data_IF_048308414356
#
_entry.id   IF_048308414356
#
_cell.length_a   1.000
_cell.length_b   1.000
_cell.length_c   1.000
_cell.angle_alpha   90.00
_cell.angle_beta   90.00
_cell.angle_gamma   90.00
#
_symmetry.space_group_name_H-M   'P 1'
#
loop_
_entity.id
_entity.type
_entity.pdbx_description
1 polymer ?
#
# COMPACT_ATOMS: atom_id res chain seq x y z
N UNK A 1 -79.72 -33.18 23.22
CA UNK A 1 -79.91 -32.81 22.04
C UNK A 1 -78.55 -31.85 22.10
N UNK A 2 -77.54 -31.30 21.04
CA UNK A 2 -77.53 -32.28 20.01
C UNK A 2 -75.80 -31.58 19.91
N UNK A 3 -74.86 -32.94 19.67
CA UNK A 3 -73.57 -32.44 18.96
C UNK A 3 -74.05 -32.09 17.65
N UNK A 4 -72.69 -31.38 17.13
CA UNK A 4 -72.18 -30.90 15.80
C UNK A 4 -71.05 -31.21 15.74
N UNK A 5 -70.39 -31.88 14.70
CA UNK A 5 -69.21 -32.20 14.30
C UNK A 5 -68.69 -32.29 12.97
N UNK A 6 -67.86 -31.92 12.38
CA UNK A 6 -66.83 -31.95 10.99
C UNK A 6 -67.67 -30.50 10.40
N UNK A 7 -66.60 -29.81 9.62
CA UNK A 7 -65.24 -30.37 8.85
C UNK A 7 -64.39 -28.83 8.77
N UNK A 8 -62.98 -29.51 8.90
CA UNK A 8 -62.25 -28.60 8.38
C UNK A 8 -62.16 -28.91 6.96
N UNK A 9 -62.09 -27.56 6.37
CA UNK A 9 -61.55 -27.85 4.39
C UNK A 9 -60.44 -26.73 4.33
N UNK A 10 -59.35 -27.85 4.56
CA UNK A 10 -57.70 -27.49 4.21
C UNK A 10 -57.97 -27.28 2.84
N UNK A 11 -58.58 -25.98 1.93
CA UNK A 11 -57.94 -25.40 0.75
C UNK A 11 -56.20 -25.77 0.88
N UNK A 12 -55.62 -26.31 0.16
CA UNK A 12 -54.44 -26.34 -0.14
C UNK A 12 -54.49 -25.84 -1.41
N UNK A 13 -54.45 -24.07 -1.30
CA UNK A 13 -54.23 -23.25 -2.52
C UNK A 13 -52.61 -23.70 -2.76
N UNK A 14 -52.61 -24.05 -3.76
CA UNK A 14 -51.09 -24.20 -4.51
C UNK A 14 -50.39 -23.16 -4.42
N UNK A 15 -49.38 -22.95 -4.22
CA UNK A 15 -48.27 -21.75 -3.88
C UNK A 15 -48.02 -21.00 -5.43
N UNK A 16 -48.63 -21.10 -6.13
CA UNK A 16 -48.03 -20.07 -7.41
C UNK A 16 -47.05 -19.03 -6.59
N UNK A 17 -45.66 -20.03 -6.71
CA UNK A 17 -44.28 -18.70 -6.48
C UNK A 17 -44.48 -17.72 -7.68
N UNK A 18 -45.30 -16.70 -7.97
CA UNK A 18 -45.48 -15.79 -9.02
C UNK A 18 -44.22 -14.95 -8.20
N UNK A 19 -42.57 -15.04 -8.68
CA UNK A 19 -42.18 -14.45 -8.48
C UNK A 19 -42.47 -13.05 -8.65
N UNK A 20 -42.85 -11.92 -7.95
CA UNK A 20 -42.95 -10.53 -8.05
C UNK A 20 -41.82 -9.55 -7.75
N UNK A 21 -41.21 -9.97 -9.10
CA UNK A 21 -40.39 -8.72 -9.25
C UNK A 21 -40.76 -7.13 -8.84
N UNK A 22 -40.11 -6.39 -8.23
CA UNK A 22 -39.74 -4.75 -7.85
C UNK A 22 -40.57 -4.33 -6.66
N UNK A 23 -41.12 -5.03 -5.45
CA UNK A 23 -41.71 -4.49 -4.58
C UNK A 23 -42.02 -4.89 -3.07
N UNK A 24 -41.77 -4.46 -2.07
CA UNK A 24 -41.78 -4.70 -1.02
C UNK A 24 -42.65 -5.77 -0.70
N UNK A 25 -42.58 -7.22 -0.07
CA UNK A 25 -43.43 -8.13 0.69
C UNK A 25 -44.83 -7.32 1.39
N UNK A 26 -46.17 -7.74 0.64
CA UNK A 26 -47.45 -7.45 0.81
C UNK A 26 -47.33 -7.64 2.32
N UNK A 27 -47.47 -6.77 3.19
CA UNK A 27 -48.32 -7.19 5.12
C UNK A 27 -49.59 -7.95 4.64
N UNK A 28 -49.59 -8.85 5.77
CA UNK A 28 -50.70 -9.60 6.25
C UNK A 28 -50.51 -9.17 7.62
N UNK A 29 -51.68 -8.75 8.51
CA UNK A 29 -52.03 -8.86 9.93
C UNK A 29 -52.63 -9.53 10.32
N UNK A 30 -52.98 -10.77 9.89
CA UNK A 30 -53.96 -11.55 10.65
C UNK A 30 -53.68 -12.33 11.95
N UNK A 31 -52.54 -12.54 12.68
CA UNK A 31 -52.05 -12.34 13.69
C UNK A 31 -51.40 -11.54 14.62
N UNK A 32 -51.26 -11.57 15.96
CA UNK A 32 -50.76 -10.81 17.20
C UNK A 32 -48.98 -10.92 16.36
N UNK A 33 -49.13 -12.06 16.07
CA UNK A 33 -47.41 -12.59 15.47
C UNK A 33 -47.04 -11.74 14.00
N UNK A 34 -47.80 -11.54 13.29
CA UNK A 34 -47.89 -10.60 12.43
C UNK A 34 -47.22 -9.23 12.53
N UNK A 35 -48.31 -9.04 13.35
CA UNK A 35 -48.29 -7.29 13.71
C UNK A 35 -47.17 -7.24 14.76
N UNK A 36 -46.77 -8.05 15.65
CA UNK A 36 -45.24 -7.84 15.86
C UNK A 36 -44.21 -7.89 14.66
N UNK A 37 -44.33 -8.55 14.06
CA UNK A 37 -43.39 -8.88 13.06
C UNK A 37 -43.52 -7.64 11.83
N UNK A 38 -44.23 -6.37 11.50
CA UNK A 38 -44.59 -5.53 10.73
C UNK A 38 -43.85 -4.36 11.74
N UNK A 39 -44.47 -4.46 12.88
CA UNK A 39 -44.08 -2.96 14.14
C UNK A 39 -42.53 -3.58 14.31
N UNK A 40 -41.78 -4.60 14.30
CA UNK A 40 -40.23 -4.32 14.27
C UNK A 40 -40.22 -4.09 13.26
N UNK A 41 -40.13 -4.31 12.01
CA UNK A 41 -39.93 -3.88 10.43
C UNK A 41 -39.94 -1.93 10.52
N UNK A 42 -41.20 -1.69 10.76
CA UNK A 42 -41.56 -0.31 10.97
C UNK A 42 -40.88 0.21 11.93
N UNK A 43 -40.23 -0.22 13.00
CA UNK A 43 -39.48 0.53 14.13
C UNK A 43 -37.73 0.55 13.69
N UNK A 44 -37.17 -0.15 13.02
CA UNK A 44 -36.18 -0.43 12.04
C UNK A 44 -35.99 0.31 11.13
N UNK A 45 -37.09 0.32 10.39
CA UNK A 45 -36.70 1.05 8.94
C UNK A 45 -36.72 2.64 8.85
N UNK A 46 -37.03 3.57 9.98
CA UNK A 46 -37.14 4.97 10.07
C UNK A 46 -35.98 5.36 9.83
N UNK A 47 -34.65 4.57 10.08
CA UNK A 47 -33.23 5.26 9.59
C UNK A 47 -32.77 5.18 8.23
N UNK A 48 -33.92 4.58 7.61
CA UNK A 48 -32.91 3.69 6.14
C UNK A 48 -32.72 5.22 5.00
N UNK A 49 -33.86 5.97 5.30
CA UNK A 49 -33.26 7.63 4.42
C UNK A 49 -32.01 8.42 4.69
N UNK A 50 -31.67 8.44 6.00
CA UNK A 50 -31.02 9.29 6.83
C UNK A 50 -29.46 8.15 6.13
N UNK A 51 -29.24 7.08 6.55
CA UNK A 51 -28.70 6.01 6.44
C UNK A 51 -28.28 5.97 4.39
N UNK A 52 -29.35 5.98 3.72
CA UNK A 52 -28.86 6.54 2.38
C UNK A 52 -28.29 7.75 1.84
N UNK A 53 -28.44 8.70 2.48
CA UNK A 53 -28.43 10.11 2.44
C UNK A 53 -26.50 9.93 3.11
N UNK A 54 -26.33 9.18 4.51
CA UNK A 54 -24.54 9.12 4.82
C UNK A 54 -23.87 8.59 3.52
N UNK A 55 -24.26 7.70 2.82
CA UNK A 55 -23.68 6.82 2.08
C UNK A 55 -23.84 7.56 0.40
N UNK A 56 -24.25 9.16 0.33
CA UNK A 56 -24.61 10.20 -0.47
C UNK A 56 -25.19 8.75 -2.03
N UNK A 57 -26.58 8.13 -1.37
CA UNK A 57 -27.12 7.74 -1.74
C UNK A 57 -28.59 8.22 -2.32
N UNK A 58 -28.72 8.80 -3.10
CA UNK A 58 -30.23 9.50 -3.45
C UNK A 58 -31.08 8.79 -2.74
N UNK A 59 -32.53 9.24 -2.24
CA UNK A 59 -33.65 8.38 -1.45
C UNK A 59 -34.50 8.31 -2.48
N UNK A 60 -34.62 8.83 -3.97
CA UNK A 60 -35.15 8.61 -5.18
C UNK A 60 -34.72 6.75 -5.59
N UNK A 61 -34.24 6.34 -5.07
CA UNK A 61 -33.56 4.94 -5.27
C UNK A 61 -33.91 3.53 -4.05
N UNK A 62 -34.78 4.70 -3.37
CA UNK A 62 -35.11 3.65 -2.00
C UNK A 62 -35.60 2.54 -2.38
N UNK A 63 -36.27 2.23 -4.05
CA UNK A 63 -36.53 1.04 -4.11
C UNK A 63 -35.89 -0.20 -4.63
N UNK A 64 -34.54 0.22 -5.08
CA UNK A 64 -33.72 -0.50 -5.62
C UNK A 64 -33.11 -0.99 -4.21
N UNK A 65 -32.69 -0.13 -2.64
CA UNK A 65 -32.26 -0.36 -1.57
C UNK A 65 -33.15 -1.66 -1.05
N UNK A 66 -34.28 -1.78 -0.64
CA UNK A 66 -35.38 -2.26 -0.58
C UNK A 66 -35.34 -3.81 -1.81
N UNK A 67 -35.56 -3.18 -2.79
CA UNK A 67 -35.03 -4.66 -3.29
C UNK A 67 -33.93 -5.66 -2.99
N UNK A 68 -32.97 -4.93 -2.83
CA UNK A 68 -31.31 -5.79 -2.78
C UNK A 68 -31.32 -6.27 -0.78
N UNK A 69 -32.24 -5.44 -0.24
CA UNK A 69 -32.64 -5.81 1.54
C UNK A 69 -33.36 -7.46 1.17
N UNK A 70 -34.70 -7.52 0.69
CA UNK A 70 -35.24 -8.55 0.57
C UNK A 70 -34.52 -9.69 -0.37
N UNK A 71 -34.12 -9.18 -0.83
CA UNK A 71 -33.19 -10.42 -1.70
C UNK A 71 -31.98 -10.96 -0.90
N UNK A 72 -31.55 -10.39 -0.34
CA UNK A 72 -30.37 -10.43 0.94
C UNK A 72 -30.85 -11.33 1.72
N UNK A 73 -31.85 -10.90 2.41
CA UNK A 73 -33.12 -11.48 3.84
C UNK A 73 -33.71 -13.18 2.94
N UNK A 74 -34.21 -13.12 2.25
CA UNK A 74 -34.97 -14.11 1.92
C UNK A 74 -34.69 -15.48 0.91
N UNK A 75 -33.29 -15.04 0.73
CA UNK A 75 -32.45 -16.00 -0.08
C UNK A 75 -31.13 -16.73 0.81
N UNK A 76 -31.66 -16.14 1.43
CA UNK A 76 -30.13 -16.65 2.48
C UNK A 76 -29.34 -18.34 2.25
N UNK A 77 -30.47 -19.39 2.56
CA UNK A 77 -30.02 -20.05 2.01
C UNK A 77 -29.68 -21.04 0.51
N UNK A 78 -29.85 -20.04 -0.23
CA UNK A 78 -29.48 -20.46 -1.65
C UNK A 78 -28.01 -20.04 -1.76
N UNK A 79 -27.23 -21.08 -1.61
CA UNK A 79 -25.71 -21.51 -1.86
C UNK A 79 -25.20 -20.82 -2.88
N UNK A 80 -26.01 -20.75 -4.43
CA UNK A 80 -25.86 -19.78 -5.82
C UNK A 80 -26.37 -18.50 -5.78
N UNK A 81 -26.94 -18.10 -4.69
CA UNK A 81 -27.31 -16.42 -4.46
C UNK A 81 -26.38 -15.50 -3.41
N UNK A 82 -25.42 -16.92 -1.91
CA UNK A 82 -25.52 -16.36 -1.36
C UNK A 82 -23.21 -16.03 -2.02
N UNK A 83 -23.14 -16.90 -3.32
CA UNK A 83 -21.92 -16.92 -3.82
C UNK A 83 -22.13 -15.83 -4.67
N UNK A 84 -23.51 -14.96 -5.24
CA UNK A 84 -23.41 -13.97 -5.98
C UNK A 84 -23.41 -12.64 -5.15
N UNK A 85 -23.60 -13.11 -4.07
CA UNK A 85 -23.72 -11.43 -3.48
C UNK A 85 -22.88 -11.44 -2.76
N UNK A 86 -21.90 -12.83 -2.14
CA UNK A 86 -20.26 -12.42 -2.04
C UNK A 86 -19.54 -11.74 -2.91
N UNK A 87 -19.40 -12.06 -4.03
CA UNK A 87 -18.95 -11.34 -5.17
C UNK A 87 -18.98 -9.87 -5.35
N UNK A 88 -20.62 -9.40 -4.46
CA UNK A 88 -20.63 -8.28 -4.91
C UNK A 88 -19.77 -7.45 -4.28
N UNK A 89 -20.19 -8.17 -2.64
CA UNK A 89 -19.02 -7.46 -1.85
C UNK A 89 -17.88 -7.27 -1.86
N UNK A 90 -17.03 -8.32 -2.55
CA UNK A 90 -15.58 -8.24 -2.89
C UNK A 90 -15.32 -7.34 -3.95
N UNK A 91 -16.27 -7.39 -4.86
CA UNK A 91 -15.76 -6.43 -6.41
C UNK A 91 -16.05 -4.74 -5.99
N UNK A 92 -17.04 -4.55 -4.69
CA UNK A 92 -17.09 -3.28 -4.44
C UNK A 92 -15.94 -2.82 -3.41
N UNK A 93 -15.25 -3.91 -2.88
CA UNK A 93 -14.06 -3.56 -1.83
C UNK A 93 -13.43 -3.34 -2.76
N UNK A 94 -12.79 -4.30 -3.61
CA UNK A 94 -11.85 -4.10 -4.66
C UNK A 94 -11.85 -2.96 -5.10
N UNK A 95 -13.13 -2.20 -5.67
CA UNK A 95 -13.51 -0.87 -6.95
C UNK A 95 -12.74 0.29 -5.58
N UNK A 96 -12.92 0.02 -4.41
CA UNK A 96 -12.28 0.81 -3.42
C UNK A 96 -10.68 1.17 -3.71
N UNK A 97 -10.30 -0.49 -2.73
CA UNK A 97 -8.87 -0.66 -2.75
C UNK A 97 -8.11 0.03 -3.86
N UNK A 98 -8.71 -0.68 -5.37
CA UNK A 98 -7.97 0.17 -6.85
C UNK A 98 -8.25 1.60 -6.49
N UNK A 99 -9.21 2.59 -6.98
CA UNK A 99 -9.57 3.63 -6.64
C UNK A 99 -8.43 4.42 -5.87
N UNK A 100 -8.63 4.14 -4.94
CA UNK A 100 -8.26 5.23 -3.55
C UNK A 100 -6.92 4.43 -3.03
N UNK A 101 -6.23 3.40 -3.31
CA UNK A 101 -5.13 2.78 -2.62
C UNK A 101 -4.26 2.41 -3.89
N UNK A 102 -4.12 1.57 -4.69
CA UNK A 102 -3.77 1.44 -5.44
C UNK A 102 -3.33 2.18 -6.45
N UNK A 103 -4.33 3.46 -7.22
CA UNK A 103 -4.33 4.27 -8.41
C UNK A 103 -3.01 5.16 -7.67
N UNK A 104 -3.57 5.65 -6.28
CA UNK A 104 -2.81 6.93 -5.82
C UNK A 104 -1.16 6.25 -5.00
N UNK A 105 -1.20 4.91 -5.35
CA UNK A 105 0.33 4.02 -5.06
C UNK A 105 1.16 4.47 -5.85
N UNK A 106 0.31 3.79 -6.94
CA UNK A 106 1.29 4.37 -8.50
C UNK A 106 1.55 5.09 -8.59
N UNK A 107 0.27 5.78 -9.21
CA UNK A 107 0.27 7.24 -10.38
C UNK A 107 0.47 8.67 -9.17
N UNK A 108 0.31 8.62 -8.14
CA UNK A 108 0.55 9.85 -6.95
C UNK A 108 -0.80 10.55 -7.46
N UNK A 109 -1.05 12.06 -7.64
CA UNK A 109 -1.48 12.68 -8.31
C UNK A 109 -2.17 12.98 -9.23
N UNK A 110 -1.35 11.84 -10.52
CA UNK A 110 -1.87 12.10 -12.00
C UNK A 110 -3.33 11.21 -12.28
N UNK A 111 -4.09 11.72 -11.90
CA UNK A 111 -5.12 11.67 -12.43
C UNK A 111 -5.30 10.97 -13.93
N UNK A 112 -4.92 11.49 -14.60
CA UNK A 112 -5.15 10.64 -15.88
C UNK A 112 -4.44 9.32 -16.06
N UNK A 113 -4.16 8.36 -15.07
CA UNK A 113 -3.75 7.27 -15.13
C UNK A 113 -4.40 6.48 -14.20
N UNK A 114 -4.58 5.39 -14.29
CA UNK A 114 -5.55 4.38 -13.79
C UNK A 114 -4.67 2.94 -14.03
N UNK A 115 -5.44 2.14 -13.24
CA UNK A 115 -5.05 0.67 -13.16
C UNK A 115 -6.33 0.20 -13.91
N UNK A 116 -6.70 -0.22 -15.17
CA UNK A 116 -7.95 -0.82 -15.65
C UNK A 116 -8.92 -2.04 -14.84
N UNK A 117 -9.79 -1.44 -14.00
CA UNK A 117 -10.96 -2.02 -13.35
C UNK A 117 -11.49 -3.65 -14.26
N UNK A 118 -11.59 -4.02 -15.54
CA UNK A 118 -12.18 -4.45 -16.47
C UNK A 118 -10.86 -5.73 -16.55
N UNK A 119 -9.60 -5.46 -16.84
CA UNK A 119 -8.12 -6.14 -16.81
C UNK A 119 -8.02 -6.94 -15.79
N UNK A 120 -8.53 -5.67 -14.51
CA UNK A 120 -7.82 -6.79 -13.05
C UNK A 120 -9.44 -7.51 -13.02
N UNK A 121 -10.49 -7.19 -13.25
CA UNK A 121 -11.67 -8.33 -12.77
C UNK A 121 -10.99 -9.72 -13.51
N UNK A 122 -10.92 -9.31 -15.23
CA UNK A 122 -10.28 -10.22 -15.60
C UNK A 122 -9.22 -11.40 -15.45
N UNK A 123 -8.23 -10.79 -15.25
CA UNK A 123 -6.95 -11.47 -14.45
C UNK A 123 -7.44 -12.09 -12.92
N UNK A 124 -8.00 -11.44 -12.16
CA UNK A 124 -8.55 -11.99 -10.98
C UNK A 124 -9.37 -13.34 -11.05
N UNK A 125 -10.81 -13.45 -11.87
CA UNK A 125 -11.56 -14.20 -12.55
C UNK A 125 -11.11 -15.66 -13.13
N UNK A 126 -9.82 -15.39 -13.69
CA UNK A 126 -8.98 -16.06 -14.50
C UNK A 126 -8.19 -16.70 -13.39
N UNK A 127 -7.51 -15.90 -12.24
CA UNK A 127 -6.78 -16.58 -11.53
C UNK A 127 -7.83 -17.54 -10.25
N UNK A 128 -8.94 -17.02 -9.93
CA UNK A 128 -10.05 -18.07 -9.43
C UNK A 128 -10.45 -19.04 -9.55
N UNK A 129 -10.60 -19.20 -11.10
CA UNK A 129 -10.89 -19.98 -11.86
C UNK A 129 -9.73 -21.20 -12.53
N UNK A 130 -8.54 -20.58 -12.08
CA UNK A 130 -7.49 -21.81 -12.49
C UNK A 130 -7.26 -21.53 -13.86
N UNK A 131 -7.83 -20.62 -14.58
CA UNK A 131 -7.76 -20.51 -16.12
C UNK A 131 -7.13 -19.19 -16.31
N UNK A 132 -5.32 -18.98 -15.55
CA UNK A 132 -4.55 -18.09 -15.67
C UNK A 132 -3.05 -18.48 -16.86
N UNK A 133 -3.54 -19.08 -17.78
CA UNK A 133 -2.43 -19.95 -18.60
C UNK A 133 -1.80 -18.98 -19.57
N UNK A 134 -2.77 -17.43 -19.74
CA UNK A 134 -1.89 -16.80 -20.56
C UNK A 134 -0.62 -15.54 -19.28
N UNK A 135 -1.01 -15.80 -17.98
CA UNK A 135 0.14 -15.46 -17.19
C UNK A 135 0.04 -15.98 -15.75
N UNK A 136 1.01 -16.81 -15.41
CA UNK A 136 1.54 -17.44 -14.30
C UNK A 136 1.25 -16.39 -12.84
N UNK A 137 0.84 -17.20 -11.92
CA UNK A 137 1.25 -16.06 -10.69
C UNK A 137 2.33 -15.31 -10.41
N UNK A 138 3.67 -16.20 -10.43
CA UNK A 138 4.82 -15.93 -10.52
C UNK A 138 4.71 -14.78 -11.28
N UNK A 139 4.94 -14.53 -12.58
CA UNK A 139 5.13 -13.85 -13.55
C UNK A 139 3.97 -12.66 -13.07
N UNK A 140 2.79 -12.66 -12.88
CA UNK A 140 2.38 -11.68 -12.60
C UNK A 140 2.53 -10.63 -11.24
N UNK A 141 3.20 -11.83 -10.00
CA UNK A 141 4.29 -11.19 -8.67
C UNK A 141 5.14 -9.90 -9.65
N UNK A 142 6.36 -10.74 -10.55
CA UNK A 142 7.14 -9.82 -11.09
C UNK A 142 6.94 -8.66 -12.08
N UNK A 143 5.64 -9.27 -12.75
CA UNK A 143 5.05 -7.68 -13.25
C UNK A 143 4.45 -6.36 -11.95
N UNK A 144 3.83 -6.95 -11.21
CA UNK A 144 3.28 -6.10 -9.86
C UNK A 144 4.74 -5.15 -9.31
N UNK A 145 5.70 -5.96 -9.23
CA UNK A 145 6.79 -5.35 -8.33
C UNK A 145 7.93 -4.05 -9.59
N UNK A 146 7.60 -4.86 -10.79
CA UNK A 146 8.66 -4.43 -12.07
C UNK A 146 8.06 -2.85 -12.73
N UNK A 147 6.82 -2.85 -12.67
CA UNK A 147 5.98 -1.73 -13.56
C UNK A 147 5.66 -0.81 -12.77
N UNK A 148 5.57 -0.65 -11.40
CA UNK A 148 4.76 0.27 -10.43
C UNK A 148 6.34 1.35 -10.93
N UNK A 149 7.07 0.70 -10.30
CA UNK A 149 8.68 1.16 -10.18
C UNK A 149 9.35 1.94 -11.60
N UNK A 150 8.72 1.28 -12.67
CA UNK A 150 9.31 2.34 -13.74
C UNK A 150 8.42 2.97 -14.44
N UNK A 151 6.98 3.39 -14.17
CA UNK A 151 6.41 4.46 -14.46
C UNK A 151 6.40 5.45 -13.45
N UNK A 152 6.97 4.96 -12.23
CA UNK A 152 7.16 6.39 -11.29
C UNK A 152 8.65 6.73 -11.70
N UNK A 153 9.91 5.71 -12.22
CA UNK A 153 10.27 6.30 -13.15
C UNK A 153 10.51 7.45 -13.97
N UNK A 154 9.73 6.96 -15.00
CA UNK A 154 9.48 7.71 -15.93
C UNK A 154 8.78 8.49 -15.98
N UNK A 155 7.84 8.69 -14.81
CA UNK A 155 7.13 10.57 -14.50
C UNK A 155 7.91 10.73 -13.84
N UNK A 156 8.73 10.83 -12.83
CA UNK A 156 9.94 11.51 -12.25
C UNK A 156 11.15 12.09 -13.27
N UNK A 157 11.77 11.02 -14.37
CA UNK A 157 12.27 11.46 -15.32
C UNK A 157 11.36 13.02 -16.26
N UNK A 158 10.31 12.24 -16.38
CA UNK A 158 9.44 13.46 -17.36
C UNK A 158 9.27 14.86 -16.59
N UNK A 159 9.27 14.60 -14.86
CA UNK A 159 9.02 16.09 -14.15
C UNK A 159 10.21 17.14 -14.11
N UNK A 160 11.27 15.77 -13.30
CA UNK A 160 12.52 16.07 -12.76
C UNK A 160 13.82 15.66 -14.00
N UNK A 161 13.99 15.48 -15.08
CA UNK A 161 15.02 15.48 -16.14
C UNK A 161 15.90 16.36 -15.73
N UNK A 162 15.49 17.79 -15.43
CA UNK A 162 16.57 18.69 -15.83
C UNK A 162 17.48 18.47 -14.58
N UNK A 163 16.51 18.34 -13.29
CA UNK A 163 17.57 17.71 -12.20
C UNK A 163 18.38 17.01 -11.93
N UNK A 164 17.79 15.43 -12.77
CA UNK A 164 18.79 14.71 -13.15
C UNK A 164 19.72 15.01 -13.75
N UNK A 165 19.95 15.68 -15.06
CA UNK A 165 20.94 16.25 -15.70
C UNK A 165 22.04 17.23 -15.27
N UNK A 166 21.28 18.36 -13.83
CA UNK A 166 22.48 18.78 -13.46
C UNK A 166 23.01 18.12 -12.61
N UNK A 167 22.73 16.87 -11.64
CA UNK A 167 23.45 15.97 -10.74
C UNK A 167 24.04 15.17 -11.86
N UNK A 168 23.87 14.51 -12.59
CA UNK A 168 24.91 13.98 -13.19
C UNK A 168 26.40 15.09 -13.65
N UNK A 169 26.10 16.06 -14.00
CA UNK A 169 26.85 17.48 -14.33
C UNK A 169 27.78 16.99 -12.90
N UNK A 170 27.46 17.59 -11.57
CA UNK A 170 27.53 17.41 -11.15
C UNK A 170 28.97 16.60 -10.34
N UNK A 171 28.25 15.28 -10.23
CA UNK A 171 28.84 14.20 -10.35
C UNK A 171 29.92 13.81 -11.01
N UNK A 172 30.22 14.34 -12.65
CA UNK A 172 31.23 14.25 -13.34
C UNK A 172 31.98 15.24 -13.07
N UNK A 173 31.69 16.34 -12.62
CA UNK A 173 33.12 17.13 -12.01
C UNK A 173 33.54 17.00 -10.53
N UNK A 174 32.55 16.21 -9.78
CA UNK A 174 33.50 15.75 -8.55
C UNK A 174 34.30 14.78 -9.08
N UNK A 175 34.17 13.70 -9.56
CA UNK A 175 34.78 12.85 -10.12
C UNK A 175 36.48 13.27 -10.89
N UNK A 176 36.32 14.62 -11.46
CA UNK A 176 37.75 14.79 -11.77
C UNK A 176 38.32 16.14 -10.84
N UNK A 177 37.62 16.37 -9.88
CA UNK A 177 38.48 17.12 -8.71
C UNK A 177 39.87 16.72 -8.02
N UNK A 178 40.75 17.78 -8.06
CA UNK A 178 42.06 17.05 -7.44
C UNK A 178 41.85 16.44 -5.73
N UNK A 179 42.30 15.49 -5.75
CA UNK A 179 42.13 14.83 -4.37
C UNK A 179 40.73 14.26 -3.67
N UNK A 180 40.12 14.00 -4.59
CA UNK A 180 38.60 13.43 -5.19
C UNK A 180 39.46 11.48 -5.11
N UNK A 181 38.71 10.97 -3.89
CA UNK A 181 38.73 9.50 -3.90
C UNK A 181 37.51 8.88 -4.40
N UNK A 182 37.49 7.95 -5.52
CA UNK A 182 36.15 6.98 -5.63
C UNK A 182 36.27 5.82 -4.86
N UNK A 183 35.17 5.04 -4.66
CA UNK A 183 35.06 4.57 -3.78
C UNK A 183 33.98 3.46 -5.11
N UNK A 184 33.02 2.36 -4.69
CA UNK A 184 32.27 1.64 -5.46
C UNK A 184 30.54 2.42 -5.73
N UNK A 185 30.27 2.16 -6.88
CA UNK A 185 28.76 2.47 -6.99
C UNK A 185 28.62 4.05 -7.60
N UNK A 186 30.07 4.42 -7.81
CA UNK A 186 30.21 5.84 -8.26
C UNK A 186 29.83 6.94 -7.52
N UNK A 187 30.90 6.47 -5.69
CA UNK A 187 30.62 7.15 -5.13
C UNK A 187 32.54 7.59 -4.57
N UNK A 188 31.75 8.77 -4.45
CA UNK A 188 33.42 9.70 -4.41
C UNK A 188 33.44 10.30 -2.97
N UNK A 189 34.80 10.19 -2.45
CA UNK A 189 34.99 11.37 -1.12
C UNK A 189 36.26 11.95 -0.79
N UNK A 190 36.36 13.13 -0.02
CA UNK A 190 37.42 14.12 0.07
C UNK A 190 37.57 13.89 1.43
N UNK A 191 38.74 13.33 1.90
CA UNK A 191 39.16 13.37 3.73
C UNK A 191 39.96 14.29 3.87
N UNK A 192 38.77 14.93 5.13
CA UNK A 192 38.76 15.88 5.93
C UNK A 192 39.85 15.81 7.18
N UNK A 193 39.58 14.84 7.57
CA UNK A 193 40.56 14.15 8.92
C UNK A 193 40.49 12.73 8.34
N UNK A 194 41.79 12.34 8.60
CA UNK A 194 42.14 10.87 8.42
C UNK A 194 41.98 9.96 10.26
N UNK A 195 41.43 9.30 10.44
CA UNK A 195 40.65 8.67 11.08
C UNK A 195 42.40 7.10 11.44
N UNK A 196 42.58 6.39 12.85
CA UNK A 196 43.69 5.68 13.13
C UNK A 196 42.96 4.58 13.91
N UNK A 197 41.68 4.50 13.59
CA UNK A 197 41.21 3.13 14.30
C UNK A 197 40.89 2.25 12.89
N UNK A 198 39.99 0.81 13.60
CA UNK A 198 39.80 -0.15 12.27
C UNK A 198 38.47 0.47 11.30
N UNK A 199 38.11 -0.11 10.23
CA UNK A 199 37.33 0.42 10.01
C UNK A 199 36.29 -0.70 10.26
N UNK A 200 34.74 -0.32 10.05
CA UNK A 200 33.74 -1.39 10.44
C UNK A 200 33.19 -2.54 9.20
N UNK A 201 32.83 -3.23 9.36
CA UNK A 201 32.47 -4.21 8.56
C UNK A 201 30.72 -4.64 8.68
N UNK A 202 30.30 -5.35 7.31
CA UNK A 202 28.76 -5.11 7.20
C UNK A 202 28.16 -5.58 8.55
N UNK A 203 27.07 -4.99 8.66
CA UNK A 203 26.17 -5.26 9.74
C UNK A 203 26.57 -5.00 11.01
N UNK A 204 27.79 -4.48 11.81
CA UNK A 204 28.08 -3.47 12.51
C UNK A 204 27.06 -2.53 12.91
N UNK A 205 27.12 -1.50 14.24
CA UNK A 205 26.93 -0.98 14.90
C UNK A 205 27.91 -0.06 14.80
N UNK A 206 27.51 1.14 14.49
CA UNK A 206 28.68 2.26 14.68
C UNK A 206 27.65 3.45 14.86
N UNK A 207 28.94 4.67 15.27
CA UNK A 207 28.51 5.95 15.92
C UNK A 207 28.70 6.35 15.02
N UNK A 208 27.94 7.81 14.89
CA UNK A 208 28.69 9.21 13.54
C UNK A 208 27.94 10.18 13.87
N UNK A 209 28.59 11.14 13.93
CA UNK A 209 28.10 12.58 13.15
C UNK A 209 28.07 12.86 11.86
N UNK A 210 26.90 13.28 11.52
CA UNK A 210 27.01 13.76 9.78
C UNK A 210 25.56 14.79 10.15
N UNK A 211 26.06 15.32 8.52
CA UNK A 211 25.19 16.35 7.79
C UNK A 211 25.50 15.91 6.52
N UNK A 212 23.49 16.12 6.21
CA UNK A 212 23.84 15.85 4.48
C UNK A 212 22.81 17.04 3.91
N UNK A 213 23.31 17.03 2.60
CA UNK A 213 23.04 18.42 2.23
C UNK A 213 22.78 17.94 0.42
N UNK A 214 21.88 18.62 -0.34
CA UNK A 214 21.73 18.52 -1.55
C UNK A 214 22.82 19.39 -2.55
N UNK A 215 22.81 19.00 -3.37
CA UNK A 215 24.21 19.99 -4.39
C UNK A 215 23.83 21.52 -4.88
N UNK A 216 22.63 21.95 -4.45
CA UNK A 216 22.03 23.24 -3.73
C UNK A 216 22.66 23.80 -2.53
N UNK A 217 22.80 23.06 -1.85
CA UNK A 217 23.17 23.39 -0.45
C UNK A 217 22.02 23.12 1.01
N UNK A 218 20.86 22.58 -0.13
CA UNK A 218 20.13 22.55 1.27
C UNK A 218 20.48 21.41 2.08
N UNK A 219 20.15 21.31 3.11
CA UNK A 219 20.56 21.20 4.71
C UNK A 219 18.97 19.90 4.72
N UNK A 220 19.27 18.47 4.15
CA UNK A 220 18.09 17.71 4.41
C UNK A 220 17.85 17.04 5.67
N UNK A 221 19.47 16.49 6.55
CA UNK A 221 19.22 15.81 7.57
C UNK A 221 20.93 16.11 8.22
N UNK A 222 20.67 15.92 9.61
CA UNK A 222 21.57 16.33 10.40
C UNK A 222 21.28 15.54 11.94
N UNK A 223 22.66 15.12 12.65
CA UNK A 223 22.84 13.94 13.66
C UNK A 223 24.18 14.26 13.90
N UNK A 224 24.16 14.49 15.49
CA UNK A 224 25.71 14.74 16.24
C UNK A 224 25.98 13.76 16.71
N UNK A 225 24.77 12.38 16.73
CA UNK A 225 25.67 11.43 17.53
C UNK A 225 24.40 10.30 17.30
N UNK A 226 24.56 10.16 16.33
CA UNK A 226 23.49 8.55 15.55
C UNK A 226 24.24 7.41 15.54
N UNK A 227 23.40 6.32 16.72
CA UNK A 227 24.19 4.99 16.34
C UNK A 227 23.25 4.47 14.98
N UNK A 228 23.98 3.49 14.51
CA UNK A 228 23.28 2.78 13.24
C UNK A 228 23.81 1.62 12.58
N UNK A 229 23.12 0.36 12.66
CA UNK A 229 23.85 -0.61 11.58
C UNK A 229 23.80 -0.34 10.14
N UNK A 230 25.00 -0.89 10.01
CA UNK A 230 25.72 -0.87 8.41
C UNK A 230 24.59 -1.52 7.84
N UNK A 231 23.98 -0.71 6.83
CA UNK A 231 22.73 -1.21 5.70
C UNK A 231 21.56 -1.18 5.74
N UNK A 232 21.53 -0.09 6.92
CA UNK A 232 20.32 0.19 6.95
C UNK A 232 19.99 1.83 5.88
N UNK A 233 20.91 2.20 5.79
CA UNK A 233 21.16 3.47 4.82
C UNK A 233 21.36 3.10 3.36
N UNK A 234 20.80 4.13 2.56
CA UNK A 234 21.25 3.93 0.77
C UNK A 234 22.61 3.65 0.77
N UNK A 235 23.12 2.75 -0.41
CA UNK A 235 23.71 1.86 -0.79
C UNK A 235 25.17 3.09 -0.63
N UNK A 236 25.54 3.94 -1.38
CA UNK A 236 26.53 5.19 -1.04
C UNK A 236 27.12 5.36 0.15
N UNK A 237 25.75 5.47 1.06
CA UNK A 237 26.30 5.62 2.62
C UNK A 237 26.96 4.88 3.52
N UNK A 238 26.37 3.34 3.20
CA UNK A 238 26.78 2.23 3.74
C UNK A 238 28.36 1.99 2.95
N UNK A 239 28.51 2.13 1.66
CA UNK A 239 30.02 1.74 1.04
C UNK A 239 30.78 3.40 1.41
N UNK A 240 30.60 3.94 1.94
CA UNK A 240 31.28 5.46 2.30
C UNK A 240 31.67 4.80 3.88
N UNK A 241 31.01 4.18 4.69
CA UNK A 241 30.94 3.83 6.28
C UNK A 241 31.82 2.79 6.27
N UNK A 242 31.96 1.54 5.64
CA UNK A 242 32.48 0.50 5.08
C UNK A 242 33.98 0.92 5.03
N UNK A 243 34.57 2.38 3.99
CA UNK A 243 35.77 2.36 3.93
C UNK A 243 35.89 3.45 4.88
N UNK A 244 35.50 3.92 5.45
CA UNK A 244 35.71 4.87 6.93
C UNK A 244 36.89 4.21 8.38
N UNK A 245 38.02 5.16 7.96
CA UNK A 245 38.80 4.51 9.76
C UNK A 245 38.07 4.88 10.46
N UNK A 246 37.74 4.78 11.97
CA UNK A 246 37.93 5.10 12.82
C UNK A 246 38.08 6.39 13.43
N UNK A 247 37.62 7.37 13.86
CA UNK A 247 37.89 8.50 13.97
C UNK A 247 38.23 9.75 12.61
N UNK A 248 38.27 9.28 11.66
CA UNK A 248 38.03 9.95 10.42
C UNK A 248 36.75 10.91 10.14
N UNK A 249 37.06 11.92 9.34
CA UNK A 249 35.90 12.48 9.02
C UNK A 249 35.89 13.02 7.41
N UNK A 250 35.15 12.27 6.77
CA UNK A 250 34.91 12.37 5.80
C UNK A 250 33.97 13.59 4.74
N UNK A 251 34.25 13.99 3.76
CA UNK A 251 33.28 15.08 2.67
C UNK A 251 32.58 13.40 1.70
N UNK A 252 31.47 12.84 1.58
CA UNK A 252 31.18 11.85 0.42
C UNK A 252 29.87 12.40 -0.31
N UNK A 253 30.33 12.17 -1.24
CA UNK A 253 29.67 12.44 -2.76
C UNK A 253 28.06 11.13 -3.33
N UNK A 254 27.49 11.33 -3.08
CA UNK A 254 26.43 9.95 -3.49
C UNK A 254 25.36 10.60 -4.88
N UNK A 255 26.04 9.73 -5.49
CA UNK A 255 25.34 9.59 -7.00
C UNK A 255 24.23 9.00 -6.55
N UNK A 256 22.73 9.58 -7.60
CA UNK A 256 21.24 9.53 -6.98
C UNK A 256 21.07 7.98 -6.91
N UNK A 257 21.95 6.95 -8.22
CA UNK A 257 21.99 5.48 -8.33
C UNK A 257 22.22 4.47 -7.07
N UNK A 258 23.37 5.71 -6.16
CA UNK A 258 23.80 4.83 -4.85
C UNK A 258 22.81 5.59 -3.82
N UNK A 259 21.51 6.59 -4.14
CA UNK A 259 21.07 7.02 -3.29
C UNK A 259 19.46 6.57 -3.41
N UNK A 260 18.49 7.92 -3.24
CA UNK A 260 17.06 7.33 -3.74
C UNK A 260 16.53 6.92 -4.97
N UNK A 261 17.35 7.32 -6.22
CA UNK A 261 17.04 7.28 -7.24
C UNK A 261 15.72 8.23 -7.65
N UNK A 262 14.86 7.49 -8.47
CA UNK A 262 13.71 8.40 -9.14
C UNK A 262 13.05 8.80 -7.70
N UNK A 263 13.21 8.37 -6.47
CA UNK A 263 12.02 8.67 -5.34
C UNK A 263 12.24 9.83 -4.94
N UNK A 264 11.09 9.91 -3.98
CA UNK A 264 11.34 11.03 -3.33
C UNK A 264 10.98 10.50 -1.91
N UNK A 265 12.01 10.69 -1.00
CA UNK A 265 12.09 10.55 0.40
C UNK A 265 11.41 11.71 1.06
N UNK A 266 11.59 12.58 0.81
CA UNK A 266 11.55 14.09 1.52
C UNK A 266 11.11 15.01 0.64
N UNK A 267 10.11 16.28 1.03
CA UNK A 267 10.16 17.50 0.58
C UNK A 267 11.30 18.16 0.31
N UNK A 268 12.70 18.22 0.47
CA UNK A 268 13.86 18.59 0.68
C UNK A 268 14.91 17.88 -0.44
N UNK A 269 14.22 16.32 -0.73
CA UNK A 269 14.84 15.63 -1.43
C UNK A 269 14.28 15.01 -2.67
N UNK A 270 14.75 16.27 -4.00
CA UNK A 270 13.83 15.37 -5.20
C UNK A 270 14.69 14.45 -5.54
N UNK A 271 13.85 13.68 -6.24
CA UNK A 271 14.10 12.65 -7.43
C UNK A 271 15.42 13.12 -7.81
N UNK A 272 16.49 12.13 -8.16
CA UNK A 272 17.46 12.28 -8.81
C UNK A 272 18.52 13.01 -7.98
N UNK A 273 18.57 13.44 -6.72
CA UNK A 273 19.18 14.14 -5.99
C UNK A 273 20.33 13.50 -5.85
N UNK A 274 21.91 13.96 -6.23
CA UNK A 274 23.17 13.69 -5.72
C UNK A 274 22.68 14.05 -4.00
N UNK A 275 23.37 13.30 -3.18
CA UNK A 275 23.59 13.21 -1.58
C UNK A 275 24.92 13.79 -1.37
N UNK A 276 25.26 14.97 -0.53
CA UNK A 276 26.37 15.34 -0.12
C UNK A 276 26.66 15.30 2.02
N UNK A 277 27.12 14.11 1.85
CA UNK A 277 27.50 13.89 3.62
C UNK A 277 28.95 14.40 4.21
N UNK A 278 28.56 15.34 4.81
CA UNK A 278 29.94 15.66 5.73
C UNK A 278 29.80 14.68 6.96
N UNK A 279 30.63 13.34 7.22
CA UNK A 279 30.17 12.16 7.93
C UNK A 279 31.91 12.19 8.83
N UNK A 280 31.57 12.10 9.97
CA UNK A 280 32.73 11.65 11.33
C UNK A 280 32.30 10.39 11.55
N UNK A 281 33.15 9.07 11.60
CA UNK A 281 32.97 8.27 12.31
C UNK A 281 33.95 8.15 13.86
N UNK A 282 32.97 8.23 15.03
CA UNK A 282 33.21 8.49 16.10
C UNK A 282 33.80 6.96 16.76
N UNK A 283 33.07 5.62 16.57
CA UNK A 283 32.93 4.50 16.97
C UNK A 283 32.59 3.48 16.70
N UNK A 284 33.05 2.50 16.27
CA UNK A 284 32.21 0.98 16.55
C UNK A 284 31.87 0.22 17.59
N UNK A 285 30.19 0.34 17.93
CA UNK A 285 30.06 -0.31 19.15
C UNK A 285 30.74 -1.94 19.22
N UNK A 286 30.78 -2.59 20.25
CA UNK A 286 30.85 -4.00 20.12
C UNK A 286 29.62 -5.01 19.62
N UNK A 287 29.74 -5.55 19.20
CA UNK A 287 28.17 -6.66 19.17
C UNK A 287 27.69 -6.65 20.51
N UNK A 288 26.33 -6.92 20.98
CA UNK A 288 26.42 -7.21 22.14
C UNK A 288 26.65 -8.58 21.94
N UNK A 289 27.34 -9.41 23.45
CA UNK A 289 28.03 -10.64 23.36
C UNK A 289 26.96 -11.42 23.66
N UNK A 290 26.67 -12.44 22.31
CA UNK A 290 25.65 -13.40 22.18
C UNK A 290 25.86 -14.29 23.78
N UNK A 291 25.08 -13.94 24.61
CA UNK A 291 25.00 -14.73 26.42
C UNK A 291 24.89 -16.51 24.81
N UNK A 292 25.56 -16.97 24.56
CA UNK A 292 25.42 -18.52 24.82
C UNK A 292 24.79 -19.01 25.55
N UNK A 293 23.66 -19.75 25.65
CA UNK A 293 22.80 -20.29 26.84
C UNK A 293 23.98 -21.24 27.32
N UNK A 294 24.23 -20.32 29.01
CA UNK A 294 25.00 -21.64 29.88
C UNK A 294 23.87 -22.96 29.81
N UNK A 295 25.07 -24.33 28.96
CA UNK A 295 23.98 -25.63 29.35
C UNK A 295 23.91 -25.44 30.54
N UNK A 296 22.10 -26.00 30.65
CA UNK A 296 21.80 -26.10 32.00
C UNK A 296 22.58 -27.86 32.24
N UNK A 297 23.42 -28.09 33.16
CA UNK A 297 23.66 -29.28 33.66
C UNK A 297 22.69 -29.64 34.92
#
# INVERSE_FOLDING_TARGET
MKKLTVVAALAIAAASFTACGNQAPKEEMKSDIDSLSYAFGVDQGQGVKQYLQQMNIDTAYINEFIKGLNDGAMNMDDKKKAAYNAGIGVGMNMSMVIKNQINKSIFGEDSTQSISLGNFLAGFAASAKGDNKNMTVEKARQIEQRVPQALQAKAAEKKYGNEKKKNDAYMAKIAKTPGMKALKEGVYYKEIKAGTGAKPTASQIVKISYVGKTIDGTEFDKNDNMTMQIGQAVPGFNEALLNMPVGSKWEVYIPYEAGYGAQQPSPNIKPFSTLIFTIELLSIEKAPETNAPKAVQ
#
